data_IF_295528409670
#
_entry.id   IF_295528409670
#
_cell.length_a   1.000
_cell.length_b   1.000
_cell.length_c   1.000
_cell.angle_alpha   90.00
_cell.angle_beta   90.00
_cell.angle_gamma   90.00
#
_symmetry.space_group_name_H-M   'P 1'
#
loop_
_entity.id
_entity.type
_entity.pdbx_description
1 polymer ?
#
# COMPACT_ATOMS: atom_id res chain seq x y z
N UNK A 1 35.30 -1.68 -63.40
CA UNK A 1 34.09 -2.00 -62.55
C UNK A 1 34.22 -2.33 -61.25
N UNK A 2 34.77 -1.82 -60.21
CA UNK A 2 34.13 -2.84 -59.31
C UNK A 2 33.50 -1.84 -58.29
N UNK A 3 31.60 -2.26 -58.16
CA UNK A 3 30.83 -1.11 -57.89
C UNK A 3 31.17 -1.82 -56.13
N UNK A 4 31.29 -0.52 -55.44
CA UNK A 4 31.68 -0.66 -53.37
C UNK A 4 30.12 -0.49 -53.22
N UNK A 5 29.42 -1.96 -52.40
CA UNK A 5 28.26 -1.28 -52.16
C UNK A 5 28.15 -0.52 -50.73
N UNK A 6 27.60 0.55 -50.32
CA UNK A 6 28.17 1.19 -49.28
C UNK A 6 26.00 0.91 -48.86
N UNK A 7 26.53 0.09 -47.41
CA UNK A 7 24.73 0.21 -46.54
C UNK A 7 24.57 1.81 -45.85
N UNK A 8 23.81 2.19 -46.79
CA UNK A 8 23.09 3.52 -45.83
C UNK A 8 22.08 2.95 -45.01
N UNK A 9 22.93 3.67 -43.93
CA UNK A 9 22.66 3.88 -42.83
C UNK A 9 21.85 5.07 -42.80
N UNK A 10 20.30 4.81 -42.51
CA UNK A 10 19.21 5.64 -42.48
C UNK A 10 19.27 6.26 -40.71
N UNK A 11 19.59 7.65 -41.17
CA UNK A 11 19.60 8.28 -39.79
C UNK A 11 18.11 8.97 -39.81
N UNK A 12 17.91 7.77 -38.72
CA UNK A 12 16.05 8.04 -38.39
C UNK A 12 15.86 9.32 -37.53
N UNK A 13 15.62 10.61 -38.48
CA UNK A 13 15.06 11.58 -38.12
C UNK A 13 14.15 11.76 -37.23
N UNK A 14 14.15 11.19 -36.05
CA UNK A 14 12.70 10.85 -35.32
C UNK A 14 12.65 12.59 -34.69
N UNK A 15 11.27 13.14 -35.16
CA UNK A 15 10.91 14.34 -34.93
C UNK A 15 10.79 14.68 -33.60
N UNK A 16 10.77 15.53 -32.87
CA UNK A 16 10.65 16.28 -32.08
C UNK A 16 9.62 15.60 -31.00
N UNK A 17 8.30 15.94 -31.74
CA UNK A 17 7.21 15.66 -31.31
C UNK A 17 6.42 14.10 -31.26
N UNK A 18 7.40 13.09 -32.32
CA UNK A 18 6.96 11.68 -32.08
C UNK A 18 8.47 11.01 -30.83
N UNK A 19 9.34 11.88 -30.56
CA UNK A 19 10.07 11.78 -29.57
C UNK A 19 9.08 11.82 -28.03
N UNK A 20 8.94 12.92 -28.09
CA UNK A 20 7.86 13.03 -26.77
C UNK A 20 7.16 12.30 -26.79
N UNK A 21 5.98 11.77 -27.58
CA UNK A 21 5.05 10.96 -27.65
C UNK A 21 5.56 9.50 -26.86
N UNK A 22 6.52 9.59 -27.27
CA UNK A 22 7.41 8.13 -26.87
C UNK A 22 7.61 8.02 -25.38
N UNK A 23 7.93 9.54 -25.33
CA UNK A 23 8.15 9.46 -23.51
C UNK A 23 6.76 9.36 -22.69
N UNK A 24 5.79 9.62 -23.07
CA UNK A 24 4.78 9.48 -22.42
C UNK A 24 3.84 8.23 -22.49
N UNK A 25 4.63 7.34 -23.61
CA UNK A 25 4.00 6.06 -23.46
C UNK A 25 4.81 5.13 -22.64
N UNK A 26 6.16 5.82 -22.09
CA UNK A 26 6.72 4.81 -21.21
C UNK A 26 6.98 5.18 -19.70
N UNK A 27 5.68 6.10 -19.14
CA UNK A 27 5.89 6.43 -17.69
C UNK A 27 4.69 5.37 -17.23
N UNK A 28 5.03 4.83 -16.02
CA UNK A 28 4.31 4.38 -15.57
C UNK A 28 3.47 4.91 -14.76
N UNK A 29 2.27 5.14 -14.84
CA UNK A 29 1.61 6.06 -13.98
C UNK A 29 1.09 5.51 -12.52
N UNK A 30 2.13 5.88 -11.27
CA UNK A 30 1.64 5.53 -10.26
C UNK A 30 0.03 5.90 -9.53
N UNK A 31 -0.44 4.22 -9.59
CA UNK A 31 -2.05 4.87 -9.43
C UNK A 31 -2.23 4.39 -7.84
N UNK A 32 -2.35 5.69 -6.54
CA UNK A 32 -2.81 5.38 -5.42
C UNK A 32 -3.49 4.28 -5.58
N UNK A 33 -3.99 3.37 -4.37
CA UNK A 33 -4.99 2.19 -4.68
C UNK A 33 -5.55 2.08 -3.34
N UNK A 34 -6.94 2.39 -3.20
CA UNK A 34 -7.65 2.30 -2.44
C UNK A 34 -8.13 0.73 -2.13
N UNK A 35 -8.08 0.32 -0.40
CA UNK A 35 -8.00 -1.10 0.24
C UNK A 35 -8.97 -0.98 0.82
N UNK A 36 -10.15 -2.02 0.79
CA UNK A 36 -10.73 -2.12 2.04
C UNK A 36 -9.99 -3.54 3.62
N UNK A 37 -9.63 -3.16 4.23
CA UNK A 37 -8.72 -3.99 5.01
C UNK A 37 -9.91 -5.00 5.32
N UNK A 38 -9.57 -6.12 5.18
CA UNK A 38 -10.40 -7.69 5.05
C UNK A 38 -11.48 -8.05 4.47
N UNK A 39 -11.40 -7.28 2.98
CA UNK A 39 -12.63 -7.12 1.80
C UNK A 39 -14.05 -6.90 2.94
N UNK A 40 -14.66 -7.91 2.43
CA UNK A 40 -16.08 -8.09 3.13
C UNK A 40 -15.99 -8.92 4.47
N UNK A 41 -15.04 -9.41 5.25
CA UNK A 41 -14.90 -9.43 6.41
C UNK A 41 -14.50 -8.07 7.17
N UNK A 42 -13.87 -7.18 6.57
CA UNK A 42 -13.36 -5.80 7.22
C UNK A 42 -12.32 -6.42 8.64
N UNK A 43 -12.27 -5.10 9.66
CA UNK A 43 -11.32 -4.81 10.57
C UNK A 43 -12.46 -5.91 11.92
N UNK A 44 -12.39 -7.50 11.99
CA UNK A 44 -13.24 -8.31 12.79
C UNK A 44 -12.25 -9.38 12.70
N UNK A 45 -11.81 -10.11 11.95
CA UNK A 45 -11.73 -11.28 11.78
C UNK A 45 -10.18 -11.54 11.72
N UNK A 46 -9.00 -11.89 12.88
CA UNK A 46 -7.71 -11.66 12.87
C UNK A 46 -6.70 -12.58 11.77
N UNK A 47 -7.64 -13.79 11.08
CA UNK A 47 -8.07 -14.85 9.86
C UNK A 47 -7.85 -13.99 8.48
N UNK A 48 -8.81 -13.69 8.46
CA UNK A 48 -9.43 -12.70 7.31
C UNK A 48 -8.40 -11.62 7.13
N UNK A 49 -8.40 -10.96 7.99
CA UNK A 49 -7.48 -9.79 7.91
C UNK A 49 -5.94 -10.34 7.45
N UNK A 50 -5.29 -10.88 8.10
CA UNK A 50 -4.42 -12.55 7.83
C UNK A 50 -3.98 -12.71 6.35
N UNK A 51 -5.11 -13.39 5.52
CA UNK A 51 -5.22 -13.70 4.59
C UNK A 51 -5.47 -12.89 3.65
N UNK A 52 -5.74 -12.03 3.33
CA UNK A 52 -6.39 -10.61 2.91
C UNK A 52 -5.11 -10.36 2.59
N UNK A 53 -3.90 -9.63 3.57
CA UNK A 53 -2.56 -8.83 3.26
C UNK A 53 -1.63 -9.92 2.45
N UNK A 54 -1.86 -11.18 2.63
CA UNK A 54 -0.44 -12.07 2.34
C UNK A 54 -0.60 -12.33 0.95
N UNK A 55 -1.61 -11.71 -0.16
CA UNK A 55 -0.69 -11.30 -1.34
C UNK A 55 -0.72 -10.32 -2.03
N UNK A 56 -0.51 -9.25 -1.42
CA UNK A 56 -1.17 -7.97 -1.46
C UNK A 56 0.59 -6.85 -1.19
N UNK A 57 0.84 -6.30 -2.42
CA UNK A 57 1.70 -5.25 -2.60
C UNK A 57 1.31 -4.09 -2.16
N UNK A 58 1.95 -3.44 -1.10
CA UNK A 58 1.36 -2.29 -1.36
C UNK A 58 2.60 -1.22 -1.26
N UNK A 59 2.02 0.61 -1.98
CA UNK A 59 3.22 1.34 -2.29
C UNK A 59 2.79 3.15 -1.68
N UNK A 60 3.54 4.02 -1.49
CA UNK A 60 2.80 5.15 -1.37
C UNK A 60 1.98 5.61 -2.08
N UNK A 61 1.34 6.49 -0.92
CA UNK A 61 -0.08 6.85 -1.29
C UNK A 61 -1.27 6.11 -1.12
N UNK A 62 -0.99 4.83 -1.02
CA UNK A 62 -2.44 3.83 -1.28
C UNK A 62 -2.91 4.57 0.26
N UNK A 63 -4.32 3.92 0.17
CA UNK A 63 -5.29 4.02 1.10
C UNK A 63 -6.32 2.89 1.87
N UNK A 64 -5.78 2.72 2.74
CA UNK A 64 -6.80 1.96 3.89
C UNK A 64 -7.79 1.82 4.46
N UNK A 65 -9.04 1.91 3.98
CA UNK A 65 -10.29 1.51 4.64
C UNK A 65 -10.55 0.81 5.42
N UNK A 66 -10.50 0.75 7.35
CA UNK A 66 -11.02 -0.02 7.99
C UNK A 66 -12.49 0.29 8.63
N UNK A 67 -12.95 -0.75 8.47
CA UNK A 67 -14.65 -0.84 8.53
C UNK A 67 -14.60 -1.72 9.68
N UNK A 68 -15.42 -1.20 10.76
CA UNK A 68 -15.68 -2.33 12.35
C UNK A 68 -16.71 -1.83 12.78
N UNK A 69 -17.32 -2.58 13.98
CA UNK A 69 -18.62 -2.30 14.72
C UNK A 69 -18.07 -1.06 15.66
N UNK A 70 -18.57 -0.22 15.62
CA UNK A 70 -18.16 1.04 16.74
C UNK A 70 -18.20 -0.12 18.21
N UNK A 71 -16.92 0.34 18.91
CA UNK A 71 -16.80 0.36 20.12
C UNK A 71 -16.66 -1.18 20.74
N UNK A 72 -16.75 -2.29 19.35
CA UNK A 72 -16.41 -3.53 19.25
C UNK A 72 -15.13 -3.61 19.18
N UNK A 73 -14.59 -3.07 18.17
CA UNK A 73 -13.02 -2.94 17.19
C UNK A 73 -12.64 -1.66 17.56
N UNK A 74 -11.69 -1.49 17.52
CA UNK A 74 -10.50 -0.25 17.32
C UNK A 74 -9.39 -0.06 16.54
N UNK A 75 -9.37 0.66 16.01
CA UNK A 75 -7.84 1.05 14.95
C UNK A 75 -6.80 2.32 15.98
N UNK A 76 -5.66 1.71 16.33
CA UNK A 76 -4.81 2.24 16.75
C UNK A 76 -3.26 2.11 15.64
N UNK A 77 -2.83 2.75 15.23
CA UNK A 77 -1.43 2.78 15.00
C UNK A 77 -0.31 2.51 15.86
N UNK A 78 0.67 1.80 15.58
CA UNK A 78 1.55 1.43 17.07
C UNK A 78 3.10 1.21 15.80
N UNK A 79 4.11 1.49 16.53
CA UNK A 79 5.53 0.33 16.45
C UNK A 79 5.21 -0.55 16.70
N UNK A 80 6.53 -1.32 15.98
CA UNK A 80 6.55 -2.87 16.04
C UNK A 80 6.72 -3.56 17.70
N UNK A 81 6.91 -2.79 18.41
CA UNK A 81 7.16 -3.46 19.88
C UNK A 81 5.77 -3.33 20.21
N UNK A 82 4.25 -2.67 20.11
CA UNK A 82 3.75 -2.20 20.53
C UNK A 82 2.61 -3.42 19.55
N UNK A 83 2.81 -3.98 18.14
CA UNK A 83 2.53 -4.85 17.65
C UNK A 83 2.64 -5.96 17.89
N UNK A 84 3.71 -6.34 18.47
CA UNK A 84 4.30 -7.65 18.71
C UNK A 84 3.20 -7.95 20.56
N UNK A 85 3.40 -6.92 21.34
CA UNK A 85 3.33 -6.97 22.52
C UNK A 85 1.91 -6.93 23.44
N UNK A 86 1.08 -6.53 21.88
CA UNK A 86 0.17 -5.62 22.50
C UNK A 86 -0.22 -4.20 23.44
N UNK A 87 0.84 -3.65 23.62
CA UNK A 87 1.06 -2.78 25.08
C UNK A 87 1.17 -1.41 23.90
N UNK A 88 0.86 -0.30 24.11
CA UNK A 88 0.59 0.73 23.58
C UNK A 88 0.52 2.35 24.03
N UNK A 89 0.97 3.49 23.87
CA UNK A 89 1.05 4.38 24.54
C UNK A 89 -0.61 5.13 24.15
N UNK A 90 -1.19 5.02 25.30
CA UNK A 90 -2.45 5.47 25.51
C UNK A 90 -2.64 7.24 24.81
N UNK A 91 -1.64 7.79 24.72
CA UNK A 91 -1.56 9.23 24.67
C UNK A 91 -1.89 9.04 22.39
N UNK A 92 -1.88 8.17 21.93
CA UNK A 92 -1.52 7.93 20.34
C UNK A 92 -3.32 8.07 20.09
N UNK A 93 -3.23 8.10 18.81
CA UNK A 93 -4.74 8.50 18.21
C UNK A 93 -5.52 6.68 18.20
N UNK A 94 -6.85 6.52 18.92
CA UNK A 94 -7.54 5.40 18.68
C UNK A 94 -8.85 6.33 18.30
N UNK A 95 -9.53 5.39 17.13
CA UNK A 95 -10.41 5.07 16.30
C UNK A 95 -11.67 4.17 16.69
N UNK A 96 -12.51 4.63 16.89
CA UNK A 96 -14.07 3.84 17.57
C UNK A 96 -14.93 3.75 17.04
N UNK A 97 -15.26 4.69 15.99
CA UNK A 97 -16.44 5.14 15.44
C UNK A 97 -16.86 4.59 14.48
N UNK A 98 -16.65 2.86 14.03
CA UNK A 98 -16.44 2.56 13.29
C UNK A 98 -15.90 2.39 11.66
N UNK A 99 -15.46 3.35 11.02
CA UNK A 99 -14.65 3.39 10.01
C UNK A 99 -13.80 3.94 10.06
N UNK A 100 -12.77 4.28 9.45
CA UNK A 100 -11.55 5.08 9.17
C UNK A 100 -10.66 4.98 7.89
N UNK A 101 -10.63 5.67 7.00
CA UNK A 101 -9.33 5.93 6.17
C UNK A 101 -8.34 6.47 6.78
N UNK A 102 -6.89 5.45 6.24
CA UNK A 102 -5.61 5.71 6.47
C UNK A 102 -4.41 5.71 5.04
N UNK A 103 -4.03 7.17 5.14
CA UNK A 103 -3.28 7.20 3.71
C UNK A 103 -1.74 6.46 4.23
N UNK A 104 -1.13 5.61 3.52
CA UNK A 104 0.33 5.52 3.69
C UNK A 104 1.23 5.95 2.92
N UNK A 105 1.85 7.51 3.70
CA UNK A 105 2.48 8.34 3.60
C UNK A 105 3.74 8.29 2.76
N UNK A 106 4.30 7.07 2.67
CA UNK A 106 5.81 6.13 2.33
C UNK A 106 6.05 5.06 2.61
N UNK A 107 7.08 4.71 2.16
CA UNK A 107 7.81 2.82 2.12
C UNK A 107 8.11 3.04 3.75
N UNK A 108 7.74 1.88 4.13
CA UNK A 108 8.30 1.54 5.54
C UNK A 108 7.21 0.10 6.08
N UNK A 109 7.42 -0.25 7.14
CA UNK A 109 6.75 -0.97 7.86
C UNK A 109 5.35 0.35 8.79
N UNK A 110 4.28 -0.14 8.50
CA UNK A 110 3.31 0.02 9.53
C UNK A 110 2.45 -0.91 10.38
N UNK A 111 2.19 -0.60 11.39
CA UNK A 111 1.37 -1.68 12.54
C UNK A 111 0.19 -1.13 12.81
N UNK A 112 -0.82 -1.89 12.91
CA UNK A 112 -1.73 -1.38 13.36
C UNK A 112 -2.59 -2.50 14.60
N UNK A 113 -3.45 -1.90 15.15
CA UNK A 113 -3.95 -2.74 16.57
C UNK A 113 -5.50 -2.14 16.70
N UNK A 114 -6.28 -3.88 17.66
CA UNK A 114 -6.78 -3.29 18.23
C UNK A 114 -7.33 -3.22 19.32
N UNK A 115 -7.35 -1.96 20.45
CA UNK A 115 -6.91 -1.73 21.69
C UNK A 115 -8.31 -1.94 22.55
N UNK A 116 -8.74 -2.29 22.04
CA UNK A 116 -10.60 -2.84 22.54
C UNK A 116 -10.70 -3.84 23.22
N UNK A 117 -11.49 -4.98 23.94
CA UNK A 117 -11.35 -6.41 23.81
C UNK A 117 -10.94 -7.21 23.99
N UNK A 118 -9.62 -7.00 24.04
CA UNK A 118 -8.45 -7.81 23.73
C UNK A 118 -8.21 -8.04 22.65
N UNK A 119 -8.11 -7.07 21.66
CA UNK A 119 -8.57 -7.56 20.04
C UNK A 119 -7.56 -8.01 19.73
N UNK A 120 -6.33 -7.15 20.28
CA UNK A 120 -4.72 -7.33 19.80
C UNK A 120 -3.93 -8.60 20.10
N UNK A 121 -4.70 -8.68 21.55
CA UNK A 121 -4.18 -9.89 22.43
C UNK A 121 -4.55 -11.47 21.17
N UNK A 122 -5.54 -11.44 20.82
CA UNK A 122 -6.68 -12.46 20.45
C UNK A 122 -6.56 -12.00 18.58
N UNK A 123 -5.02 -11.34 18.15
CA UNK A 123 -4.45 -11.28 16.79
C UNK A 123 -5.38 -10.27 15.97
N UNK A 124 -6.03 -9.67 16.10
CA UNK A 124 -7.24 -8.71 14.99
C UNK A 124 -5.49 -7.08 15.33
N UNK A 125 -5.06 -7.93 14.42
CA UNK A 125 -3.50 -6.70 14.25
C UNK A 125 -3.19 -7.25 13.15
N UNK A 126 -2.59 -5.84 12.69
CA UNK A 126 -2.03 -5.87 10.96
C UNK A 126 -0.71 -5.56 10.85
N UNK A 127 0.49 -5.92 10.11
CA UNK A 127 1.81 -5.32 10.18
C UNK A 127 1.75 -5.88 8.35
N UNK A 128 1.83 -4.26 7.83
CA UNK A 128 1.70 -4.23 6.25
C UNK A 128 3.34 -3.46 5.98
N UNK A 129 3.99 -4.44 4.61
CA UNK A 129 5.51 -3.39 4.45
C UNK A 129 5.05 -2.79 2.79
N UNK A 130 5.07 -1.11 2.89
CA UNK A 130 4.96 -0.63 2.02
C UNK A 130 6.41 -0.35 1.20
N UNK A 131 6.07 -1.08 -0.22
CA UNK A 131 7.43 -0.89 -1.23
C UNK A 131 7.71 0.45 -1.76
N UNK A 132 9.39 1.05 -1.81
CA UNK A 132 9.31 2.26 -3.01
C UNK A 132 8.69 1.59 -3.95
N UNK A 133 8.16 2.41 -5.35
CA UNK A 133 7.64 1.95 -6.30
C UNK A 133 9.04 1.66 -6.98
N UNK A 134 8.71 0.73 -8.10
CA UNK A 134 10.24 0.37 -8.44
C UNK A 134 10.42 1.52 -9.81
N UNK A 135 11.12 2.28 -9.54
CA UNK A 135 11.56 3.18 -10.53
C UNK A 135 12.38 2.66 -12.16
#
# INVERSE_FOLDING_TARGET
MVQGSGKVVRAVAICLPALLLLLLLNGDVAESRFYTVGDDAGWRDPSAVKNWAANKTFYPDDEFFFQFTPGQQSLMQVNENGYRTCKYDPNLPTYLEGSITFKLTGAGNYYFISTVNNGCENGLKLWIKVSQPKN
#
